data_IF_968701369122
#
_entry.id   IF_968701369122
#
_cell.length_a   1.000
_cell.length_b   1.000
_cell.length_c   1.000
_cell.angle_alpha   90.00
_cell.angle_beta   90.00
_cell.angle_gamma   90.00
#
_symmetry.space_group_name_H-M   'P 1'
#
loop_
_entity.id
_entity.type
_entity.pdbx_description
1 polymer ?
#
# COMPACT_ATOMS: atom_id res chain seq x y z
N UNK A 1 15.63 9.89 13.99
CA UNK A 1 15.98 8.47 14.67
C UNK A 1 15.20 7.60 14.63
N UNK A 2 15.52 6.38 15.12
CA UNK A 2 14.52 5.72 15.89
C UNK A 2 14.06 6.13 17.31
N UNK A 3 12.65 6.04 16.83
CA UNK A 3 11.57 6.60 18.60
C UNK A 3 11.73 5.54 19.81
N UNK A 4 11.82 5.82 20.57
CA UNK A 4 11.57 4.76 21.94
C UNK A 4 10.61 5.15 22.21
N UNK A 5 9.81 4.00 22.48
CA UNK A 5 8.45 3.82 22.94
C UNK A 5 8.16 2.69 24.01
N UNK A 6 8.16 2.80 25.68
CA UNK A 6 8.08 1.59 26.06
C UNK A 6 9.20 1.13 26.34
N UNK A 7 9.99 1.27 26.60
CA UNK A 7 11.61 0.55 26.43
C UNK A 7 11.88 0.13 25.26
N UNK A 8 11.38 0.21 23.71
CA UNK A 8 11.49 -0.24 22.98
C UNK A 8 11.89 0.66 21.97
N UNK A 9 12.81 0.15 20.78
CA UNK A 9 13.06 1.25 19.91
C UNK A 9 12.76 0.90 18.59
N UNK A 10 11.95 2.01 18.00
CA UNK A 10 11.59 1.74 16.64
C UNK A 10 11.89 2.60 15.54
N UNK A 11 11.48 2.18 14.62
CA UNK A 11 11.90 2.57 12.90
C UNK A 11 10.98 2.84 12.38
N UNK A 12 10.56 3.33 10.78
CA UNK A 12 9.57 2.96 9.73
C UNK A 12 9.36 1.48 10.03
N UNK A 13 7.90 1.50 9.88
CA UNK A 13 7.22 0.15 9.58
C UNK A 13 7.22 -0.65 8.10
N UNK A 14 7.69 0.49 7.09
CA UNK A 14 7.47 0.31 5.47
C UNK A 14 9.78 -0.50 5.32
N UNK A 15 10.55 -0.70 6.34
CA UNK A 15 11.03 -1.13 6.67
C UNK A 15 11.32 -3.03 6.98
N UNK A 16 10.19 -3.25 7.71
CA UNK A 16 10.12 -4.42 7.88
C UNK A 16 8.39 -4.99 6.58
N UNK A 17 7.89 -4.82 6.18
CA UNK A 17 7.04 -4.91 4.90
C UNK A 17 6.46 -3.05 4.38
N UNK A 18 6.52 -3.36 3.26
CA UNK A 18 5.86 -1.88 2.23
C UNK A 18 4.71 -2.02 2.13
N UNK A 19 3.98 -3.23 2.94
CA UNK A 19 2.59 -3.29 3.20
C UNK A 19 1.29 -3.51 4.47
N UNK A 20 2.03 -4.09 5.21
CA UNK A 20 1.71 -4.42 6.67
C UNK A 20 0.41 -4.99 6.74
N UNK A 21 0.23 -5.42 5.70
CA UNK A 21 -1.14 -6.04 5.54
C UNK A 21 -1.81 -7.40 6.69
N UNK A 22 -0.48 -8.23 7.24
CA UNK A 22 -0.67 -8.83 7.83
C UNK A 22 -1.23 -7.87 9.37
N UNK A 23 -1.11 -7.09 9.69
CA UNK A 23 -1.76 -6.48 11.17
C UNK A 23 -3.29 -6.71 10.87
N UNK A 24 -4.13 -6.29 9.89
CA UNK A 24 -5.11 -7.31 10.32
C UNK A 24 -5.72 -8.67 10.41
N UNK A 25 -4.94 -9.46 10.25
CA UNK A 25 -5.17 -11.05 10.42
C UNK A 25 -5.86 -11.43 11.75
N UNK A 26 -5.77 -10.33 12.76
CA UNK A 26 -6.82 -10.98 14.25
C UNK A 26 -7.77 -9.93 14.12
N UNK A 27 -8.07 -9.34 12.93
CA UNK A 27 -9.20 -7.83 13.35
C UNK A 27 -10.23 -8.84 12.60
N UNK A 28 -11.46 -8.45 13.59
CA UNK A 28 -12.78 -8.85 13.04
C UNK A 28 -13.64 -7.87 11.79
N UNK A 29 -12.52 -8.42 10.43
CA UNK A 29 -13.04 -7.73 8.91
C UNK A 29 -13.18 -9.25 8.20
N UNK A 30 -14.07 -8.76 7.33
CA UNK A 30 -14.58 -9.89 6.02
C UNK A 30 -13.52 -9.46 4.63
N UNK A 31 -12.73 -7.87 5.10
CA UNK A 31 -11.96 -7.67 3.39
C UNK A 31 -11.13 -6.51 3.99
N UNK A 32 -9.75 -5.90 3.18
CA UNK A 32 -8.77 -5.48 3.79
C UNK A 32 -9.32 -4.13 2.18
N UNK A 33 -8.50 -2.84 2.16
CA UNK A 33 -8.20 -2.34 0.81
C UNK A 33 -6.69 -1.89 1.28
N UNK A 34 -5.44 -2.11 0.66
CA UNK A 34 -4.48 -2.01 0.85
C UNK A 34 -4.00 -0.94 -0.35
N UNK A 35 -3.91 0.72 0.17
CA UNK A 35 -3.56 1.63 -0.37
C UNK A 35 -2.13 2.04 -0.30
N UNK A 36 -1.33 2.08 -1.01
CA UNK A 36 0.16 2.39 -1.08
C UNK A 36 1.06 2.82 -2.02
N UNK A 37 1.39 3.49 -2.26
CA UNK A 37 2.53 3.69 -3.62
C UNK A 37 3.95 2.83 -3.31
N UNK A 38 3.79 1.81 -3.16
CA UNK A 38 4.25 0.90 -3.70
C UNK A 38 5.44 1.52 -4.58
N UNK A 39 6.77 1.34 -4.43
CA UNK A 39 8.04 1.84 -5.57
C UNK A 39 7.59 1.20 -6.38
N UNK A 40 7.19 1.75 -7.83
CA UNK A 40 6.37 0.62 -8.54
C UNK A 40 7.86 0.56 -9.80
N UNK A 41 7.85 -0.47 -9.24
CA UNK A 41 9.37 -1.46 -10.09
C UNK A 41 9.91 -2.28 -9.24
N UNK A 42 10.29 -1.81 -7.94
CA UNK A 42 10.65 -2.91 -6.59
C UNK A 42 9.58 -4.31 -6.48
N UNK A 43 10.46 -4.79 -7.74
CA UNK A 43 9.87 -6.30 -7.48
C UNK A 43 9.64 -6.94 -6.51
N UNK A 44 10.51 -6.97 -5.25
CA UNK A 44 10.42 -7.43 -4.02
C UNK A 44 9.03 -6.75 -3.08
N UNK A 45 9.01 -5.34 -2.94
CA UNK A 45 7.91 -5.06 -2.59
C UNK A 45 6.42 -5.54 -3.19
N UNK A 46 6.75 -5.49 -4.30
CA UNK A 46 5.23 -6.13 -5.05
C UNK A 46 5.15 -7.74 -4.72
N UNK A 47 6.14 -8.04 -4.93
CA UNK A 47 5.89 -9.97 -4.18
C UNK A 47 5.77 -10.09 -2.52
N UNK A 48 6.06 -8.95 -1.52
CA UNK A 48 5.97 -9.14 -0.52
C UNK A 48 4.46 -8.59 -0.50
N UNK A 49 3.83 -7.72 -0.95
CA UNK A 49 2.43 -7.40 -0.92
C UNK A 49 1.42 -9.34 -1.42
N UNK A 50 1.75 -9.56 -2.66
CA UNK A 50 1.50 -10.44 -3.13
C UNK A 50 1.48 -11.54 -2.07
N UNK A 51 2.26 -11.75 -0.95
CA UNK A 51 2.50 -13.05 -0.45
C UNK A 51 0.98 -12.85 0.94
N UNK A 52 1.14 -10.95 1.39
CA UNK A 52 0.33 -10.59 2.26
C UNK A 52 -1.06 -11.13 1.99
N UNK A 53 -1.35 -10.86 0.99
CA UNK A 53 -2.56 -11.03 0.11
C UNK A 53 -3.23 -12.61 0.27
N UNK A 54 -1.94 -13.51 -0.66
CA UNK A 54 -2.29 -15.09 -0.05
C UNK A 54 -2.44 -15.23 1.53
N UNK A 55 -1.56 -14.66 2.51
CA UNK A 55 -1.80 -15.04 3.95
C UNK A 55 -3.20 -14.70 4.88
N UNK A 56 -3.85 -13.31 3.47
CA UNK A 56 -5.38 -13.02 4.33
C UNK A 56 -6.79 -14.34 3.75
N UNK A 57 -6.60 -14.32 3.00
CA UNK A 57 -6.75 -15.42 1.91
C UNK A 57 -6.83 -17.08 2.57
N UNK A 58 -5.76 -17.42 3.06
CA UNK A 58 -5.69 -18.59 4.02
C UNK A 58 -6.05 -18.39 5.14
N UNK A 59 -6.56 -17.15 6.08
CA UNK A 59 -7.61 -16.82 6.88
C UNK A 59 -8.84 -16.60 6.82
N UNK A 60 -9.05 -16.89 5.59
CA UNK A 60 -10.49 -16.64 4.89
C UNK A 60 -10.85 -14.90 4.82
N UNK A 61 -9.73 -14.08 4.94
CA UNK A 61 -10.08 -12.57 4.49
C UNK A 61 -9.71 -12.28 3.01
N UNK A 62 -10.28 -11.35 2.73
CA UNK A 62 -9.83 -11.32 1.27
C UNK A 62 -9.34 -9.67 0.94
N UNK A 63 -8.67 -9.35 0.21
CA UNK A 63 -8.20 -7.90 -0.27
C UNK A 63 -7.75 -7.81 -1.35
N UNK A 64 -7.83 -6.48 -1.74
CA UNK A 64 -7.20 -5.81 -2.92
C UNK A 64 -6.51 -4.65 -2.61
N UNK A 65 -5.63 -4.44 -3.59
CA UNK A 65 -4.92 -3.03 -3.67
C UNK A 65 -4.87 -2.23 -4.89
N UNK A 66 -5.04 -0.71 -4.43
CA UNK A 66 -4.89 0.17 -4.87
C UNK A 66 -3.01 0.91 -5.02
N UNK A 67 -2.21 0.41 -6.02
CA UNK A 67 -1.29 0.61 -6.62
C UNK A 67 -0.90 1.73 -7.62
N UNK A 68 -0.16 2.62 -7.67
CA UNK A 68 0.57 3.74 -8.59
C UNK A 68 0.08 3.34 -10.34
N UNK A 69 -0.81 3.96 -10.85
CA UNK A 69 -0.75 3.69 -12.33
C UNK A 69 0.92 4.69 -12.62
N UNK A 70 1.07 4.26 -14.09
CA UNK A 70 2.30 4.38 -14.56
C UNK A 70 2.52 6.13 -14.85
N UNK A 71 1.30 7.08 -14.39
CA UNK A 71 1.89 7.96 -14.83
C UNK A 71 2.38 8.73 -13.45
N UNK A 72 1.75 8.02 -12.14
CA UNK A 72 2.47 8.42 -10.83
C UNK A 72 3.96 7.63 -10.82
N UNK A 73 4.04 6.79 -11.58
CA UNK A 73 5.81 6.04 -11.98
C UNK A 73 6.52 6.73 -12.68
N UNK A 74 5.95 7.41 -13.74
CA UNK A 74 7.43 8.66 -14.51
C UNK A 74 7.07 9.55 -13.85
N UNK A 75 6.13 10.11 -13.68
CA UNK A 75 5.67 11.87 -12.97
C UNK A 75 6.54 11.67 -11.63
N UNK A 76 6.44 10.83 -10.92
CA UNK A 76 6.54 11.64 -9.43
C UNK A 76 6.91 10.30 -9.00
N UNK A 77 7.38 9.28 -9.56
CA UNK A 77 8.14 7.81 -8.22
C UNK A 77 9.25 7.80 -9.01
N UNK A 78 9.94 8.44 -10.14
CA UNK A 78 10.99 8.69 -10.30
C UNK A 78 11.65 9.66 -9.75
N UNK A 79 11.08 10.89 -9.06
CA UNK A 79 11.58 12.24 -8.77
C UNK A 79 11.84 11.42 -7.64
N UNK A 80 12.40 12.75 -6.71
CA UNK A 80 12.54 13.26 -5.38
C UNK A 80 10.99 13.35 -4.83
N UNK A 81 10.35 12.46 -4.24
CA UNK A 81 9.81 11.77 -2.94
C UNK A 81 9.23 13.00 -2.32
N UNK A 82 10.22 13.40 -1.66
CA UNK A 82 10.25 14.23 -0.48
C UNK A 82 9.88 15.92 -1.15
N UNK A 83 9.97 15.80 -3.08
CA UNK A 83 9.48 17.20 -3.19
C UNK A 83 8.57 17.63 -3.17
N UNK A 84 7.60 18.73 -2.27
CA UNK A 84 7.07 19.21 -1.76
C UNK A 84 5.83 19.92 -3.37
N UNK A 85 6.72 20.68 -4.33
CA UNK A 85 6.04 20.75 -5.45
C UNK A 85 5.00 19.81 -6.31
N UNK A 86 5.49 18.86 -6.12
CA UNK A 86 4.52 17.34 -6.66
C UNK A 86 3.42 16.90 -6.07
N UNK A 87 3.14 17.46 -4.54
CA UNK A 87 2.07 17.23 -3.69
C UNK A 87 0.94 17.32 -4.99
N UNK A 88 0.11 17.99 -5.16
CA UNK A 88 -0.98 18.15 -6.02
C UNK A 88 -1.20 17.32 -6.59
N UNK A 89 -0.30 17.55 -7.91
CA UNK A 89 -0.20 16.23 -8.54
C UNK A 89 0.06 14.74 -8.15
N UNK A 90 0.34 14.83 -7.05
CA UNK A 90 0.33 13.09 -6.56
C UNK A 90 -0.84 12.90 -5.90
N UNK A 91 -1.48 13.83 -5.59
CA UNK A 91 -3.13 13.67 -4.65
C UNK A 91 -3.93 13.40 -6.42
N UNK A 92 -3.90 14.09 -7.25
CA UNK A 92 -4.80 14.11 -8.38
C UNK A 92 -4.38 12.55 -8.72
N UNK A 93 -3.61 12.03 -9.00
CA UNK A 93 -2.58 11.07 -10.10
C UNK A 93 -3.38 9.63 -8.46
N UNK A 94 -3.32 9.83 -6.93
CA UNK A 94 -3.72 9.03 -6.60
C UNK A 94 -5.54 8.66 -6.19
N UNK A 95 -6.29 10.32 -7.01
CA UNK A 95 -7.37 10.20 -6.95
C UNK A 95 -8.13 8.77 -8.18
N UNK A 96 -7.37 9.22 -9.58
CA UNK A 96 -7.06 8.81 -10.67
C UNK A 96 -6.93 7.00 -10.54
N UNK A 97 -5.76 6.79 -9.64
CA UNK A 97 -5.47 5.36 -8.88
C UNK A 97 -6.76 4.76 -8.59
N UNK A 98 -7.32 5.23 -7.62
CA UNK A 98 -8.27 5.04 -6.84
C UNK A 98 -10.01 4.57 -8.15
N UNK A 99 -9.80 5.53 -8.77
CA UNK A 99 -11.04 5.92 -9.72
C UNK A 99 -11.05 4.32 -10.60
N UNK A 100 -9.75 4.06 -10.92
CA UNK A 100 -9.36 2.77 -12.08
C UNK A 100 -9.60 1.61 -11.23
N UNK A 101 -9.47 1.73 -9.87
CA UNK A 101 -9.52 0.30 -8.99
C UNK A 101 -10.81 0.33 -8.22
N UNK A 102 -12.32 0.90 -8.60
CA UNK A 102 -13.74 0.77 -8.40
C UNK A 102 -14.21 -0.42 -8.80
N UNK A 103 -13.94 -0.54 -9.59
CA UNK A 103 -15.14 -2.06 -9.79
C UNK A 103 -14.27 -3.10 -9.55
N UNK A 104 -13.29 -3.44 -9.08
CA UNK A 104 -12.59 -4.38 -8.14
C UNK A 104 -12.28 -4.23 -6.37
N UNK A 105 -12.64 -3.44 -6.27
CA UNK A 105 -13.13 -2.62 -4.80
C UNK A 105 -14.86 -3.17 -4.88
N UNK A 106 -15.17 -2.74 -5.63
CA UNK A 106 -16.91 -3.37 -5.53
C UNK A 106 -17.03 -4.43 -5.48
N UNK A 107 -16.42 -5.16 -6.17
CA UNK A 107 -16.19 -6.82 -6.50
C UNK A 107 -15.79 -7.38 -5.03
N UNK A 108 -15.06 -6.65 -4.23
CA UNK A 108 -14.42 -6.96 -3.14
C UNK A 108 -15.38 -6.94 -1.88
N UNK A 109 -16.01 -6.14 -2.09
CA UNK A 109 -17.31 -5.65 -1.38
C UNK A 109 -18.44 -6.30 -1.02
N UNK A 110 -18.80 -6.68 -2.49
CA UNK A 110 -20.05 -7.69 -2.48
C UNK A 110 -20.50 -6.59 -2.89
#
# INVERSE_FOLDING_TARGET
PPISLDGSRYTDGGLWSSSNLDIVLDADIDAAIFVGPLRAGAKDAVRQLEQEIELLAAHGKRAEAILPGEAFITEIGKANLMNSALRDRGVDLGIEDGAAAVDRILALLG
#
